data_IF_546953472955
#
_entry.id   IF_546953472955
#
_cell.length_a   1.000
_cell.length_b   1.000
_cell.length_c   1.000
_cell.angle_alpha   90.00
_cell.angle_beta   90.00
_cell.angle_gamma   90.00
#
_symmetry.space_group_name_H-M   'P 1'
#
loop_
_entity.id
_entity.type
_entity.pdbx_description
1 polymer ?
#
# COMPACT_ATOMS: atom_id res chain seq x y z
N UNK A 1 9.42 -24.42 -4.45
CA UNK A 1 10.28 -23.21 -5.25
C UNK A 1 10.79 -22.50 -4.28
N UNK A 2 12.33 -21.48 -4.25
CA UNK A 2 12.67 -20.58 -3.84
C UNK A 2 12.95 -19.68 -5.14
N UNK A 3 13.12 -18.26 -4.85
CA UNK A 3 13.03 -17.29 -5.42
C UNK A 3 14.56 -16.71 -4.89
N UNK A 4 15.47 -16.27 -5.14
CA UNK A 4 16.64 -15.76 -4.49
C UNK A 4 17.47 -14.59 -5.68
N UNK A 5 17.62 -13.61 -5.04
CA UNK A 5 18.60 -12.65 -5.84
C UNK A 5 20.31 -12.86 -5.38
N UNK A 6 21.02 -12.41 -6.42
CA UNK A 6 22.08 -12.26 -5.92
C UNK A 6 23.13 -11.32 -7.10
N UNK A 7 23.87 -11.22 -6.84
CA UNK A 7 25.12 -10.35 -7.43
C UNK A 7 26.40 -11.15 -7.94
N UNK A 8 26.29 -10.79 -9.72
CA UNK A 8 27.56 -11.08 -10.29
C UNK A 8 28.34 -10.53 -10.34
N UNK A 9 29.36 -10.37 -9.34
CA UNK A 9 30.63 -9.59 -9.29
C UNK A 9 31.34 -9.28 -10.33
N UNK A 10 31.38 -10.39 -11.73
CA UNK A 10 32.12 -9.96 -12.91
C UNK A 10 31.50 -8.99 -14.03
N UNK A 11 30.41 -8.95 -13.57
CA UNK A 11 29.38 -8.08 -14.67
C UNK A 11 29.01 -6.74 -14.28
N UNK A 12 28.89 -5.82 -15.40
CA UNK A 12 28.14 -4.20 -15.27
C UNK A 12 27.19 -4.32 -14.24
N UNK A 13 26.47 -4.95 -15.13
CA UNK A 13 24.74 -5.50 -14.89
C UNK A 13 24.62 -6.68 -13.84
N UNK A 14 25.01 -6.32 -12.41
CA UNK A 14 25.17 -7.51 -11.36
C UNK A 14 23.97 -8.23 -10.82
N UNK A 15 22.95 -7.80 -10.73
CA UNK A 15 21.96 -7.87 -10.37
C UNK A 15 20.84 -9.26 -11.22
N UNK A 16 21.06 -10.47 -10.45
CA UNK A 16 20.52 -11.72 -11.04
C UNK A 16 19.54 -12.65 -10.44
N UNK A 17 18.39 -12.79 -10.96
CA UNK A 17 17.25 -13.42 -10.23
C UNK A 17 17.51 -15.32 -10.62
N UNK A 18 17.33 -16.02 -9.08
CA UNK A 18 17.54 -17.49 -9.73
C UNK A 18 16.49 -18.01 -9.05
N UNK A 19 15.92 -18.70 -9.75
CA UNK A 19 14.61 -19.24 -9.34
C UNK A 19 14.80 -21.11 -9.20
N UNK A 20 14.43 -22.21 -8.36
CA UNK A 20 14.81 -23.25 -8.12
C UNK A 20 13.80 -23.88 -7.59
N UNK A 21 13.80 -24.93 -7.79
CA UNK A 21 12.71 -26.39 -7.44
C UNK A 21 13.38 -27.83 -7.43
N UNK A 22 13.80 -28.30 -6.27
CA UNK A 22 14.77 -29.34 -6.11
C UNK A 22 15.57 -29.30 -6.50
N UNK A 23 16.16 -29.99 -7.93
CA UNK A 23 17.42 -29.86 -8.53
C UNK A 23 16.91 -29.38 -9.75
N UNK A 24 16.35 -28.56 -10.20
CA UNK A 24 15.99 -27.66 -11.51
C UNK A 24 16.32 -25.94 -10.95
N UNK A 25 16.83 -25.58 -11.85
CA UNK A 25 16.96 -24.04 -11.61
C UNK A 25 17.30 -23.23 -12.91
N UNK A 26 16.83 -22.41 -12.80
CA UNK A 26 16.61 -21.05 -14.01
C UNK A 26 17.09 -19.89 -13.20
N UNK A 27 18.11 -19.26 -14.03
CA UNK A 27 18.85 -18.15 -14.02
C UNK A 27 18.89 -17.26 -15.21
N UNK A 28 18.59 -15.86 -14.63
CA UNK A 28 18.93 -14.61 -15.27
C UNK A 28 19.10 -13.31 -14.88
N UNK A 29 19.51 -12.41 -15.54
CA UNK A 29 19.89 -10.71 -15.51
C UNK A 29 18.37 -10.11 -15.06
N UNK A 30 18.63 -9.35 -14.06
CA UNK A 30 17.58 -8.56 -14.00
C UNK A 30 17.77 -6.93 -14.57
N UNK A 31 19.01 -7.05 -15.44
CA UNK A 31 19.75 -5.81 -16.14
C UNK A 31 19.79 -4.29 -15.07
N UNK A 32 20.10 -4.79 -13.82
CA UNK A 32 20.05 -3.96 -12.54
C UNK A 32 21.52 -3.53 -12.43
N UNK A 33 22.08 -2.47 -11.94
CA UNK A 33 23.71 -2.43 -11.04
C UNK A 33 23.04 -2.15 -9.26
N UNK A 34 23.70 -3.23 -8.40
CA UNK A 34 23.78 -2.52 -7.21
C UNK A 34 25.12 -2.36 -6.70
N UNK A 35 25.20 -1.71 -6.21
CA UNK A 35 26.25 -1.28 -4.96
C UNK A 35 26.59 -1.99 -4.21
N UNK A 36 27.87 -3.20 -4.01
CA UNK A 36 28.05 -4.30 -3.32
C UNK A 36 28.06 -4.17 -1.70
N UNK A 37 28.25 -2.93 -1.35
CA UNK A 37 28.30 -2.29 -0.26
C UNK A 37 26.44 -1.82 0.14
N UNK A 38 25.60 -1.61 -0.05
CA UNK A 38 24.17 -1.84 -0.52
C UNK A 38 23.46 -3.43 -0.54
N UNK A 39 24.20 -4.07 -0.26
CA UNK A 39 24.04 -5.38 -0.59
C UNK A 39 23.64 -6.58 0.29
N UNK A 40 22.98 -6.81 0.64
CA UNK A 40 22.39 -7.61 2.12
C UNK A 40 22.61 -9.41 1.99
N UNK A 41 23.58 -9.79 1.99
CA UNK A 41 24.26 -11.08 1.69
C UNK A 41 23.06 -11.86 2.57
N UNK A 42 22.64 -11.74 3.74
CA UNK A 42 21.54 -12.60 4.56
C UNK A 42 20.36 -12.85 4.16
N UNK A 43 19.72 -11.28 3.82
CA UNK A 43 18.25 -11.26 3.27
C UNK A 43 18.31 -11.70 1.32
N UNK A 44 19.34 -11.80 0.77
CA UNK A 44 19.37 -12.02 -0.31
C UNK A 44 18.58 -10.76 -1.65
N UNK A 45 18.62 -9.82 -0.61
CA UNK A 45 18.56 -8.08 -1.64
C UNK A 45 19.39 -7.08 -0.95
N UNK A 46 18.99 -6.13 -1.71
CA UNK A 46 19.29 -4.62 -1.09
C UNK A 46 18.79 -4.47 0.29
N UNK A 47 19.47 -3.25 1.02
CA UNK A 47 18.45 -2.25 2.04
C UNK A 47 17.38 -2.09 1.37
N UNK A 48 16.60 -1.74 2.55
CA UNK A 48 15.19 -1.25 2.67
C UNK A 48 15.33 0.04 2.05
N UNK A 49 15.64 0.84 2.03
CA UNK A 49 16.42 2.40 1.49
C UNK A 49 16.53 2.23 0.16
N UNK A 50 16.94 0.93 -0.72
CA UNK A 50 16.84 1.34 -2.33
C UNK A 50 15.73 1.08 -2.85
N UNK A 51 15.51 2.06 -3.42
CA UNK A 51 14.31 2.32 -4.38
C UNK A 51 13.68 1.17 -5.18
N UNK A 52 14.48 0.15 -5.63
CA UNK A 52 13.99 -1.10 -6.41
C UNK A 52 13.77 -2.51 -5.07
N UNK A 53 13.87 -1.94 -3.87
CA UNK A 53 14.03 -3.16 -2.99
C UNK A 53 12.54 -3.93 -2.77
N UNK A 54 11.12 -3.20 -2.80
CA UNK A 54 9.79 -2.99 -3.13
C UNK A 54 9.40 -4.23 -4.49
N UNK A 55 9.94 -3.78 -5.28
CA UNK A 55 9.72 -3.83 -6.51
C UNK A 55 10.34 -5.56 -6.81
N UNK A 56 11.25 -5.66 -6.14
CA UNK A 56 11.78 -7.26 -6.05
C UNK A 56 11.04 -8.10 -4.99
N UNK A 57 10.55 -7.79 -4.21
CA UNK A 57 9.35 -8.05 -3.36
C UNK A 57 8.48 -8.99 -4.32
N UNK A 58 7.42 -7.54 -5.13
CA UNK A 58 6.60 -7.98 -5.78
C UNK A 58 6.99 -8.71 -6.71
N UNK A 59 8.24 -9.03 -7.97
CA UNK A 59 8.45 -9.84 -8.33
C UNK A 59 8.48 -11.23 -7.74
N UNK A 60 9.48 -11.34 -6.44
CA UNK A 60 9.80 -12.73 -5.89
C UNK A 60 7.56 -13.26 -5.79
N UNK A 61 6.79 -11.76 -5.40
CA UNK A 61 5.73 -12.70 -4.83
C UNK A 61 4.64 -13.14 -6.16
N UNK A 62 4.87 -12.37 -7.10
CA UNK A 62 3.75 -12.21 -8.57
C UNK A 62 4.47 -13.87 -9.14
N UNK A 63 5.83 -14.53 -9.11
CA UNK A 63 6.58 -15.67 -9.77
C UNK A 63 6.01 -16.39 -8.74
N UNK A 64 6.30 -16.39 -7.62
CA UNK A 64 5.56 -17.37 -6.71
C UNK A 64 4.20 -17.64 -6.95
N UNK A 65 3.07 -16.85 -7.25
CA UNK A 65 1.46 -16.75 -7.55
C UNK A 65 1.31 -17.67 -8.30
N UNK A 66 2.44 -16.91 -9.62
CA UNK A 66 2.16 -17.85 -11.05
C UNK A 66 3.09 -19.19 -10.96
N UNK A 67 3.67 -19.43 -10.11
CA UNK A 67 4.20 -21.55 -10.01
C UNK A 67 3.10 -21.84 -9.75
N UNK A 68 2.03 -21.66 -8.55
CA UNK A 68 1.20 -22.23 -7.91
C UNK A 68 0.18 -22.30 -8.88
N UNK A 69 -0.31 -21.75 -10.06
CA UNK A 69 -1.42 -21.57 -11.21
C UNK A 69 -0.34 -22.79 -11.54
N UNK A 70 0.62 -22.30 -12.46
CA UNK A 70 1.21 -23.75 -13.73
C UNK A 70 1.09 -24.71 -12.89
N UNK A 71 1.22 -24.57 -12.08
CA UNK A 71 0.85 -26.03 -10.95
C UNK A 71 -0.25 -27.08 -10.77
N UNK A 72 -0.99 -25.99 -10.66
CA UNK A 72 -2.60 -26.94 -10.03
C UNK A 72 -2.92 -26.79 -12.19
N UNK A 73 -2.39 -25.64 -13.11
CA UNK A 73 -2.36 -26.28 -14.24
C UNK A 73 -1.59 -27.62 -14.87
N UNK A 74 -0.83 -28.28 -14.15
CA UNK A 74 0.01 -29.53 -14.37
C UNK A 74 0.81 -29.19 -15.57
N UNK A 75 1.06 -27.97 -15.49
CA UNK A 75 2.05 -27.35 -16.55
C UNK A 75 3.56 -28.15 -16.23
N UNK A 76 4.00 -28.25 -17.32
CA UNK A 76 5.60 -29.17 -17.41
C UNK A 76 6.64 -28.13 -17.73
N UNK A 77 7.45 -28.03 -17.42
CA UNK A 77 8.69 -26.97 -17.88
C UNK A 77 8.54 -25.14 -16.88
N UNK A 78 7.80 -25.59 -15.65
CA UNK A 78 7.19 -24.48 -15.05
C UNK A 78 8.27 -23.33 -14.89
N UNK A 79 9.19 -23.42 -14.33
CA UNK A 79 10.51 -23.02 -14.47
C UNK A 79 11.34 -22.39 -15.72
N UNK A 80 10.97 -22.44 -16.40
CA UNK A 80 11.20 -21.46 -18.14
C UNK A 80 10.57 -21.21 -18.38
N UNK A 81 8.92 -21.80 -17.82
CA UNK A 81 7.75 -20.34 -18.31
C UNK A 81 8.15 -19.42 -16.95
N UNK A 82 8.32 -19.70 -15.83
CA UNK A 82 8.41 -18.42 -14.67
C UNK A 82 9.65 -17.28 -15.34
N UNK A 83 11.08 -17.76 -15.92
CA UNK A 83 11.86 -17.03 -16.62
C UNK A 83 11.48 -16.66 -17.71
N UNK A 84 11.00 -17.10 -18.38
CA UNK A 84 10.00 -16.19 -19.79
C UNK A 84 8.82 -14.99 -19.16
N UNK A 85 8.09 -15.23 -18.35
CA UNK A 85 7.46 -14.18 -17.12
C UNK A 85 8.16 -12.91 -16.97
N UNK A 86 9.52 -13.26 -16.13
CA UNK A 86 9.76 -12.44 -15.50
C UNK A 86 10.60 -11.58 -16.81
N UNK A 87 11.43 -12.40 -17.57
CA UNK A 87 11.65 -11.82 -19.01
C UNK A 87 11.00 -10.83 -19.96
N UNK A 88 9.63 -11.20 -19.96
CA UNK A 88 8.68 -10.17 -20.17
C UNK A 88 8.02 -9.01 -19.55
N UNK A 89 7.82 -8.94 -18.24
CA UNK A 89 7.65 -7.88 -17.44
C UNK A 89 9.01 -7.05 -17.46
N UNK A 90 10.55 -7.74 -18.05
CA UNK A 90 11.26 -6.50 -18.29
C UNK A 90 11.24 -5.66 -19.40
N UNK A 91 10.68 -5.93 -20.42
CA UNK A 91 10.15 -5.44 -21.39
C UNK A 91 11.45 -5.06 -22.60
N UNK A 92 12.83 -5.18 -21.88
CA UNK A 92 14.22 -4.68 -22.48
C UNK A 92 14.45 -3.32 -21.68
N UNK A 93 13.57 -2.66 -20.54
CA UNK A 93 14.04 -1.98 -19.65
C UNK A 93 14.39 -2.15 -18.02
N UNK A 94 14.23 -3.61 -17.86
CA UNK A 94 15.54 -4.11 -17.08
C UNK A 94 14.25 -3.84 -15.93
N UNK A 95 14.73 -3.98 -14.36
CA UNK A 95 14.18 -3.84 -13.27
C UNK A 95 13.06 -2.31 -13.17
N UNK A 96 13.58 -1.75 -13.90
CA UNK A 96 12.09 -0.24 -13.96
C UNK A 96 11.24 -1.14 -14.90
N UNK A 97 11.23 -1.76 -16.26
CA UNK A 97 10.18 -2.63 -16.90
C UNK A 97 9.03 -3.27 -15.57
N UNK A 98 10.10 -3.68 -15.17
CA UNK A 98 9.62 -5.10 -13.91
C UNK A 98 8.56 -4.21 -12.46
N UNK A 99 8.96 -3.29 -12.51
CA UNK A 99 8.32 -1.98 -11.93
C UNK A 99 6.89 -1.44 -12.25
N UNK A 100 7.17 -1.11 -14.02
CA UNK A 100 6.05 -0.48 -14.46
C UNK A 100 4.93 -1.37 -15.12
N UNK A 101 5.48 -2.78 -15.21
CA UNK A 101 4.68 -3.54 -15.62
C UNK A 101 3.62 -4.20 -14.41
N UNK A 102 4.61 -4.81 -13.36
CA UNK A 102 3.69 -4.75 -12.11
C UNK A 102 2.71 -4.08 -11.74
N UNK A 103 3.13 -2.44 -11.55
CA UNK A 103 2.27 -1.36 -11.17
C UNK A 103 1.12 -1.42 -12.44
N UNK A 104 1.33 -1.49 -13.22
CA UNK A 104 0.35 -1.53 -13.84
C UNK A 104 -0.73 -2.68 -14.36
N UNK A 105 -0.30 -3.89 -13.86
CA UNK A 105 -1.11 -4.61 -13.61
C UNK A 105 -1.89 -4.72 -12.30
N UNK A 106 -1.13 -4.78 -11.20
CA UNK A 106 -2.39 -4.02 -9.49
C UNK A 106 -2.54 -3.21 -9.73
N UNK A 107 -3.05 -2.35 -10.82
CA UNK A 107 -3.63 -0.95 -10.55
C UNK A 107 -4.80 -0.86 -11.89
N UNK A 108 -4.84 -2.09 -12.67
CA UNK A 108 -5.72 -1.96 -14.33
C UNK A 108 -7.29 -1.95 -13.51
N UNK A 109 -7.42 -2.53 -12.36
CA UNK A 109 -9.22 -2.79 -11.90
C UNK A 109 -9.29 -1.82 -11.21
N UNK A 110 -8.83 -1.05 -10.86
CA UNK A 110 -8.14 0.37 -9.48
C UNK A 110 -8.58 1.68 -10.20
N UNK A 111 -8.65 1.96 -12.00
CA UNK A 111 -8.36 3.18 -12.35
C UNK A 111 -7.91 4.05 -12.07
N UNK A 112 -6.64 3.53 -11.26
CA UNK A 112 -5.49 4.25 -11.32
C UNK A 112 -4.71 4.54 -12.96
N UNK A 113 -4.36 5.98 -12.59
CA UNK A 113 -3.76 6.22 -14.01
C UNK A 113 -2.03 5.63 -14.48
N UNK A 114 -1.90 4.81 -15.45
CA UNK A 114 -0.73 4.06 -16.11
C UNK A 114 0.67 4.54 -15.49
N UNK A 115 1.47 3.97 -14.97
CA UNK A 115 3.05 4.13 -14.54
C UNK A 115 3.45 5.27 -15.28
N UNK A 116 3.02 5.49 -16.50
CA UNK A 116 3.94 6.34 -17.58
C UNK A 116 3.50 7.65 -17.57
N UNK A 117 2.25 8.21 -16.95
CA UNK A 117 1.23 8.95 -16.91
C UNK A 117 1.60 9.74 -15.16
N UNK A 118 2.32 9.20 -14.37
CA UNK A 118 2.74 9.60 -13.06
C UNK A 118 4.18 9.70 -13.33
N UNK A 119 5.13 9.56 -14.40
CA UNK A 119 5.96 10.25 -15.44
C UNK A 119 6.49 11.37 -15.38
N UNK A 120 5.26 11.68 -16.64
CA UNK A 120 4.83 12.71 -17.01
C UNK A 120 4.67 13.31 -16.47
N UNK A 121 3.31 13.43 -15.87
CA UNK A 121 3.08 14.74 -14.45
C UNK A 121 4.23 15.13 -13.39
N UNK A 122 4.90 14.18 -13.19
CA UNK A 122 6.53 14.04 -12.03
C UNK A 122 7.10 15.59 -13.00
N UNK A 123 7.38 15.18 -14.74
CA UNK A 123 8.03 15.70 -15.16
C UNK A 123 7.63 17.08 -15.26
N UNK A 124 6.38 17.03 -15.54
CA UNK A 124 5.83 18.57 -15.89
C UNK A 124 5.58 19.23 -14.61
N UNK A 125 5.74 18.55 -13.55
CA UNK A 125 5.84 19.16 -12.02
C UNK A 125 6.99 20.19 -12.06
N UNK A 126 8.31 19.20 -11.88
CA UNK A 126 9.64 18.65 -11.12
C UNK A 126 10.42 20.11 -12.63
N UNK A 127 9.66 19.87 -13.76
CA UNK A 127 10.88 20.85 -14.83
C UNK A 127 12.09 19.31 -14.95
N UNK A 128 12.46 17.92 -14.21
CA UNK A 128 13.23 17.61 -14.27
C UNK A 128 12.88 16.65 -15.51
N UNK A 129 13.65 15.79 -16.10
CA UNK A 129 14.20 14.47 -17.05
C UNK A 129 13.89 13.54 -16.58
N UNK A 130 14.14 12.51 -17.27
CA UNK A 130 13.81 10.58 -16.80
C UNK A 130 15.20 10.32 -15.93
N UNK A 131 16.02 10.96 -16.29
CA UNK A 131 17.63 10.62 -15.94
C UNK A 131 18.20 11.23 -14.50
N UNK A 132 17.03 12.03 -14.34
CA UNK A 132 17.73 13.38 -12.95
C UNK A 132 17.06 12.56 -11.87
N UNK A 133 15.58 11.40 -11.75
CA UNK A 133 15.34 10.77 -10.67
C UNK A 133 15.63 9.38 -10.74
N UNK A 134 14.87 9.05 -9.63
CA UNK A 134 14.86 7.43 -9.47
C UNK A 134 13.29 7.25 -9.09
N UNK A 135 12.70 5.90 -9.40
CA UNK A 135 11.69 6.08 -9.16
C UNK A 135 11.05 4.76 -8.13
N UNK A 136 10.23 4.79 -7.18
CA UNK A 136 9.98 3.96 -6.25
C UNK A 136 8.05 3.43 -6.71
N UNK A 137 7.80 2.91 -7.31
CA UNK A 137 6.43 3.05 -6.77
C UNK A 137 5.93 1.57 -5.89
N UNK A 138 5.02 2.21 -4.85
CA UNK A 138 4.27 1.24 -3.43
C UNK A 138 2.86 1.37 -3.59
N UNK A 139 2.43 0.40 -4.03
CA UNK A 139 1.08 -0.07 -4.54
C UNK A 139 0.51 1.01 -5.34
N UNK A 140 -0.15 1.59 -5.10
CA UNK A 140 -1.04 2.73 -6.46
C UNK A 140 -0.47 3.84 -6.28
N UNK A 141 0.58 4.25 -5.17
CA UNK A 141 1.28 5.67 -5.87
C UNK A 141 2.88 5.66 -6.00
N UNK A 142 3.46 6.61 -6.25
CA UNK A 142 5.03 7.04 -6.54
C UNK A 142 5.86 7.87 -6.12
N UNK A 143 6.66 7.13 -5.62
CA UNK A 143 8.11 7.92 -4.56
C UNK A 143 8.97 8.21 -5.91
N UNK A 144 8.96 9.84 -6.26
CA UNK A 144 9.66 10.49 -7.29
C UNK A 144 11.40 10.71 -5.92
N UNK A 145 12.59 9.94 -6.24
CA UNK A 145 14.26 10.21 -5.52
C UNK A 145 14.65 11.12 -6.92
N UNK A 146 14.85 12.42 -6.06
CA UNK A 146 15.80 13.52 -6.87
C UNK A 146 17.02 13.35 -6.27
N UNK A 147 18.06 14.35 -6.51
CA UNK A 147 19.21 14.27 -5.83
C UNK A 147 19.25 15.20 -4.29
N UNK A 148 18.51 15.71 -4.43
CA UNK A 148 18.15 17.11 -3.04
C UNK A 148 16.89 16.20 -2.10
N UNK A 149 15.46 15.78 -2.86
CA UNK A 149 14.72 15.63 -2.33
C UNK A 149 13.53 13.92 -2.76
N UNK A 150 13.00 13.35 -2.22
CA UNK A 150 11.55 12.64 -2.29
C UNK A 150 10.57 13.23 -2.46
N UNK A 151 9.84 13.17 -3.78
CA UNK A 151 8.29 13.41 -3.63
C UNK A 151 7.26 12.28 -3.78
N UNK A 152 6.41 12.46 -2.81
CA UNK A 152 5.58 11.50 -3.14
C UNK A 152 4.23 12.02 -4.29
N UNK A 153 3.38 11.50 -5.03
CA UNK A 153 2.66 11.58 -6.47
C UNK A 153 1.41 10.51 -6.00
N UNK A 154 0.43 11.13 -6.36
CA UNK A 154 -0.48 10.04 -6.00
C UNK A 154 -2.03 10.74 -6.31
N UNK A 155 -3.24 10.04 -6.73
CA UNK A 155 -4.43 10.49 -7.26
C UNK A 155 -5.71 9.94 -6.77
N UNK A 156 -6.80 10.64 -6.67
CA UNK A 156 -7.69 9.83 -6.17
C UNK A 156 -8.52 8.81 -6.34
N UNK A 157 -8.47 7.99 -7.36
CA UNK A 157 -8.67 6.79 -7.55
C UNK A 157 -6.93 5.60 -6.62
N UNK A 158 -5.88 5.91 -6.67
CA UNK A 158 -5.21 5.87 -5.93
C UNK A 158 -5.38 5.87 -4.30
N UNK A 159 -5.93 7.01 -3.96
CA UNK A 159 -6.23 7.16 -2.26
C UNK A 159 -7.10 6.31 -2.25
N UNK A 160 -8.49 6.36 -2.69
CA UNK A 160 -9.43 5.50 -2.80
C UNK A 160 -9.05 3.98 -2.76
N UNK A 161 -8.68 3.57 -3.60
CA UNK A 161 -8.35 2.23 -3.64
C UNK A 161 -7.53 1.90 -2.13
N UNK A 162 -6.70 2.52 -1.74
CA UNK A 162 -5.65 2.44 -0.98
C UNK A 162 -6.68 2.07 0.46
N UNK A 163 -7.53 3.41 0.85
CA UNK A 163 -8.47 3.53 2.06
C UNK A 163 -9.75 1.86 1.82
N UNK A 164 -9.98 1.78 0.59
CA UNK A 164 -11.23 0.34 0.40
C UNK A 164 -10.14 -0.75 0.77
N UNK A 165 -8.56 -0.89 0.78
CA UNK A 165 -8.01 -1.97 0.96
C UNK A 165 -8.00 -2.27 2.18
N UNK A 166 -7.39 -0.89 3.10
CA UNK A 166 -7.23 -0.99 4.39
C UNK A 166 -8.47 -1.62 5.21
N UNK A 167 -9.86 -0.86 4.71
CA UNK A 167 -11.15 -1.69 5.52
C UNK A 167 -11.47 -2.86 5.26
N UNK A 168 -11.11 -3.11 3.54
CA UNK A 168 -11.70 -4.43 3.54
C UNK A 168 -10.68 -5.81 3.68
N UNK A 169 -9.22 -5.12 4.08
CA UNK A 169 -8.44 -6.40 4.67
C UNK A 169 -8.10 -6.20 5.99
N UNK A 170 -8.63 -5.51 7.33
CA UNK A 170 -9.22 -5.11 8.31
C UNK A 170 -8.02 -4.82 8.73
N UNK A 171 -6.79 -4.04 7.81
CA UNK A 171 -5.34 -3.73 8.62
C UNK A 171 -5.68 -2.65 9.57
N UNK A 172 -5.91 -2.68 10.63
CA UNK A 172 -5.92 -1.78 11.54
C UNK A 172 -4.87 -0.41 11.74
N UNK A 173 -3.61 -1.48 11.82
CA UNK A 173 -2.28 -0.85 11.62
C UNK A 173 -2.43 0.21 10.77
N UNK A 174 -2.59 0.40 9.49
CA UNK A 174 -2.61 0.86 8.05
C UNK A 174 -4.08 2.12 8.43
N UNK A 175 -4.98 1.69 8.97
CA UNK A 175 -6.11 2.89 9.30
C UNK A 175 -5.48 3.57 10.03
N UNK A 176 -4.55 3.37 11.36
CA UNK A 176 -3.88 4.54 11.73
C UNK A 176 -2.91 4.69 11.60
N UNK A 177 -1.95 4.70 11.03
CA UNK A 177 -0.37 5.40 9.97
C UNK A 177 -0.90 5.85 9.37
N UNK A 178 -1.31 5.98 8.32
CA UNK A 178 -1.88 6.14 7.44
C UNK A 178 -3.02 6.70 6.72
N UNK A 179 -4.21 7.30 7.62
CA UNK A 179 -4.90 7.76 7.54
C UNK A 179 -5.03 9.19 8.77
N UNK A 180 -5.51 10.38 8.24
CA UNK A 180 -5.72 11.35 9.78
C UNK A 180 -7.08 11.39 10.01
N UNK A 181 -7.24 11.24 11.54
CA UNK A 181 -8.42 11.13 12.76
C UNK A 181 -9.20 12.18 11.83
N UNK A 182 -8.89 13.16 12.02
CA UNK A 182 -9.36 14.74 11.78
C UNK A 182 -10.39 14.62 10.51
N UNK A 183 -10.29 13.91 9.61
CA UNK A 183 -10.83 13.70 7.85
C UNK A 183 -12.23 13.11 8.14
N UNK A 184 -11.72 11.97 8.44
CA UNK A 184 -12.85 11.06 9.24
C UNK A 184 -13.56 11.24 10.50
N UNK A 185 -13.33 12.48 11.45
CA UNK A 185 -13.91 13.15 12.11
C UNK A 185 -14.93 13.81 11.67
N UNK A 186 -14.56 14.96 10.36
CA UNK A 186 -15.22 15.68 9.35
C UNK A 186 -16.57 14.59 9.14
N UNK A 187 -15.70 13.93 8.19
CA UNK A 187 -17.14 12.94 7.65
C UNK A 187 -18.03 12.47 8.64
N UNK A 188 -17.55 11.80 10.09
CA UNK A 188 -18.54 11.77 10.80
C UNK A 188 -19.53 12.48 10.91
N UNK A 189 -18.97 13.47 11.40
CA UNK A 189 -20.14 14.72 12.11
C UNK A 189 -20.85 15.04 11.02
N UNK A 190 -20.34 15.83 9.71
CA UNK A 190 -21.38 16.07 8.49
C UNK A 190 -22.55 14.59 8.78
N UNK A 191 -22.46 13.62 8.83
CA UNK A 191 -23.38 12.48 8.15
C UNK A 191 -24.20 12.63 9.00
N UNK A 192 -23.57 12.27 10.69
CA UNK A 192 -23.96 12.15 11.64
C UNK A 192 -24.88 11.18 12.21
N UNK A 193 -24.17 9.86 12.79
CA UNK A 193 -24.96 8.74 13.30
C UNK A 193 -25.58 8.44 14.77
N UNK A 194 -26.28 8.38 15.30
CA UNK A 194 -27.03 8.09 16.00
C UNK A 194 -26.66 6.97 16.81
N UNK A 195 -26.32 7.23 18.38
CA UNK A 195 -25.54 6.36 18.75
C UNK A 195 -26.38 4.99 19.19
N UNK A 196 -27.75 4.77 19.02
CA UNK A 196 -27.83 3.62 18.78
C UNK A 196 -27.89 2.65 17.71
N UNK A 197 -27.23 3.13 16.92
CA UNK A 197 -26.75 2.62 15.55
C UNK A 197 -25.26 2.07 15.38
N UNK A 198 -24.55 3.63 15.89
CA UNK A 198 -23.14 3.42 16.28
C UNK A 198 -22.48 2.17 16.98
N UNK A 199 -22.88 2.50 18.38
CA UNK A 199 -22.42 1.84 19.42
C UNK A 199 -22.65 0.03 18.89
N UNK A 200 -23.45 -0.42 18.82
CA UNK A 200 -23.88 -2.00 18.08
C UNK A 200 -23.08 -2.04 16.88
N UNK A 201 -22.83 -1.84 16.13
CA UNK A 201 -21.58 -1.54 14.77
C UNK A 201 -20.18 -1.73 15.56
N UNK A 202 -19.74 -1.08 16.30
CA UNK A 202 -18.33 -0.79 16.85
C UNK A 202 -18.01 -2.35 18.23
N UNK A 203 -19.17 -2.26 18.85
CA UNK A 203 -19.01 -3.68 19.54
C UNK A 203 -18.86 -4.72 18.22
N UNK A 204 -19.73 -4.97 17.50
CA UNK A 204 -19.15 -6.03 16.83
C UNK A 204 -18.12 -5.98 15.94
N UNK A 205 -17.75 -4.84 15.36
CA UNK A 205 -16.30 -5.02 14.94
C UNK A 205 -15.03 -4.98 16.17
N UNK A 206 -14.98 -5.14 17.49
CA UNK A 206 -14.42 -5.44 18.50
C UNK A 206 -14.25 -6.71 18.77
N UNK A 207 -15.42 -7.64 18.22
CA UNK A 207 -15.41 -8.82 18.87
C UNK A 207 -14.88 -9.68 17.77
N UNK A 208 -15.44 -9.02 16.40
CA UNK A 208 -14.37 -9.76 15.13
C UNK A 208 -12.90 -9.65 15.49
N UNK A 209 -11.96 -8.13 15.81
CA UNK A 209 -11.12 -8.25 15.98
C UNK A 209 -10.62 -9.15 16.65
N UNK A 210 -11.38 -9.25 18.35
CA UNK A 210 -10.76 -10.18 19.04
C UNK A 210 -10.85 -11.61 18.86
N UNK A 211 -11.45 -12.16 18.05
CA UNK A 211 -11.87 -13.35 17.75
C UNK A 211 -10.68 -13.64 16.52
N UNK A 212 -10.50 -12.63 15.66
CA UNK A 212 -9.37 -12.67 14.60
C UNK A 212 -7.66 -12.57 15.36
N UNK A 213 -7.57 -11.88 15.82
CA UNK A 213 -6.51 -12.18 16.90
C UNK A 213 -6.18 -13.41 17.22
N UNK A 214 -7.06 -14.05 18.50
CA UNK A 214 -7.06 -15.14 18.54
C UNK A 214 -6.95 -16.70 18.16
N UNK A 215 -7.69 -16.42 16.94
CA UNK A 215 -7.49 -17.42 16.25
C UNK A 215 -6.16 -17.60 15.39
N UNK A 216 -5.51 -16.53 15.09
CA UNK A 216 -4.17 -16.27 14.54
C UNK A 216 -3.37 -16.41 14.89
N UNK A 217 -3.14 -15.64 16.60
CA UNK A 217 -1.95 -16.59 17.44
C UNK A 217 -2.27 -17.97 18.22
N UNK A 218 -3.16 -18.29 17.96
CA UNK A 218 -3.40 -20.13 18.27
C UNK A 218 -2.68 -20.74 17.23
N UNK A 219 -3.02 -20.47 16.00
CA UNK A 219 -2.67 -21.09 14.64
C UNK A 219 -1.06 -20.90 14.68
N UNK A 220 -0.51 -19.66 14.93
CA UNK A 220 0.98 -19.80 14.90
C UNK A 220 1.43 -19.69 15.81
N UNK A 221 1.27 -19.65 17.31
CA UNK A 221 1.92 -19.82 18.39
C UNK A 221 1.48 -20.49 19.61
N UNK A 222 0.59 -20.78 19.27
CA UNK A 222 -0.39 -21.80 20.14
C UNK A 222 -0.72 -21.38 21.18
N UNK A 223 -0.29 -20.95 22.10
CA UNK A 223 -0.52 -20.29 23.53
C UNK A 223 -1.41 -19.22 23.23
N UNK A 224 -2.42 -18.70 23.93
CA UNK A 224 -3.28 -17.49 24.20
C UNK A 224 -3.18 -16.65 25.32
N UNK A 225 -2.66 -17.21 26.39
CA UNK A 225 -2.46 -16.51 28.15
C UNK A 225 -2.36 -15.18 28.25
N UNK A 226 -1.61 -14.69 27.23
CA UNK A 226 -1.31 -12.74 26.98
C UNK A 226 -2.56 -12.01 26.24
N UNK A 227 -3.16 -12.84 25.83
CA UNK A 227 -4.49 -12.22 25.21
C UNK A 227 -5.61 -11.90 25.57
N UNK A 228 -5.21 -12.98 26.64
CA UNK A 228 -6.64 -12.42 27.68
C UNK A 228 -6.69 -10.91 28.79
N UNK A 229 -5.05 -11.12 28.82
CA UNK A 229 -4.88 -9.50 29.49
C UNK A 229 -5.24 -8.01 28.76
N UNK A 230 -4.64 -8.97 27.32
CA UNK A 230 -4.88 -7.36 26.29
C UNK A 230 -6.25 -7.29 25.63
N UNK A 231 -7.03 -8.46 25.71
CA UNK A 231 -8.69 -8.28 25.29
C UNK A 231 -9.32 -7.32 26.47
N UNK A 232 -8.80 -7.49 27.84
CA UNK A 232 -9.30 -7.02 28.77
C UNK A 232 -9.14 -5.69 29.13
N UNK A 233 -7.82 -5.11 28.77
CA UNK A 233 -7.34 -3.55 28.61
C UNK A 233 -8.50 -3.27 27.39
N UNK A 234 -8.07 -3.67 26.01
CA UNK A 234 -9.29 -2.98 25.06
C UNK A 234 -10.85 -3.29 25.39
N UNK A 235 -11.47 -3.45 26.26
CA UNK A 235 -12.31 -4.09 26.82
C UNK A 235 -12.78 -2.86 27.79
N UNK A 236 -12.08 -2.29 28.50
CA UNK A 236 -11.74 -1.36 29.36
C UNK A 236 -11.96 0.14 28.48
N UNK A 237 -10.99 0.14 27.70
CA UNK A 237 -10.89 1.12 26.82
C UNK A 237 -12.50 1.20 26.04
N UNK A 238 -13.05 0.15 25.12
CA UNK A 238 -14.73 0.40 24.54
C UNK A 238 -15.56 0.93 26.11
N UNK A 239 -15.36 0.02 26.82
CA UNK A 239 -16.60 1.03 28.42
C UNK A 239 -16.03 2.33 28.45
N UNK A 240 -14.79 2.91 28.39
CA UNK A 240 -14.44 4.33 28.49
C UNK A 240 -15.42 4.89 27.45
N UNK A 241 -15.01 4.61 25.96
CA UNK A 241 -15.59 4.75 25.36
C UNK A 241 -17.20 5.28 25.21
N UNK A 242 -17.62 4.43 25.14
CA UNK A 242 -19.39 4.13 25.43
C UNK A 242 -19.96 4.93 26.67
N UNK A 243 -19.35 5.67 27.20
CA UNK A 243 -19.29 5.86 28.94
C UNK A 243 -19.45 7.41 28.60
N UNK A 244 -18.29 7.96 27.52
CA UNK A 244 -18.28 9.19 26.91
C UNK A 244 -19.22 9.54 25.58
N UNK A 245 -19.66 8.68 25.26
CA UNK A 245 -20.01 8.74 23.69
C UNK A 245 -21.01 9.79 23.63
N UNK A 246 -22.03 10.33 24.90
CA UNK A 246 -23.17 10.86 24.73
C UNK A 246 -22.81 12.48 24.50
N UNK A 247 -21.46 12.51 25.00
CA UNK A 247 -20.52 13.91 25.79
C UNK A 247 -19.35 14.25 24.43
N UNK A 248 -19.02 13.72 23.58
CA UNK A 248 -18.66 14.19 22.49
C UNK A 248 -19.37 14.41 21.49
N UNK A 249 -18.77 15.38 20.98
CA UNK A 249 -19.41 16.06 19.14
C UNK A 249 -18.52 14.79 18.28
N UNK A 250 -17.32 14.99 18.34
CA UNK A 250 -16.49 13.87 16.78
C UNK A 250 -16.30 12.52 18.01
N UNK A 251 -16.72 11.79 16.93
CA UNK A 251 -16.67 10.33 17.93
C UNK A 251 -15.53 9.72 17.17
N UNK A 252 -14.68 9.89 16.23
CA UNK A 252 -13.55 9.17 15.66
C UNK A 252 -12.45 10.02 16.23
N UNK A 253 -12.74 11.64 16.83
CA UNK A 253 -11.30 11.71 17.54
C UNK A 253 -11.62 11.36 19.10
N UNK A 254 -12.43 11.08 19.20
CA UNK A 254 -12.91 10.38 20.97
C UNK A 254 -12.03 8.65 21.32
N UNK A 255 -12.33 7.76 19.88
CA UNK A 255 -11.67 7.16 19.39
C UNK A 255 -10.35 6.85 19.34
N UNK A 256 -9.76 7.98 18.83
CA UNK A 256 -8.43 8.33 18.95
C UNK A 256 -7.84 8.43 20.07
N UNK A 257 -8.37 9.47 20.51
CA UNK A 257 -7.66 9.73 22.18
C UNK A 257 -7.49 8.78 22.99
N UNK A 258 -8.25 8.05 23.19
CA UNK A 258 -8.59 6.73 24.22
C UNK A 258 -7.43 5.53 23.51
N UNK A 259 -7.44 5.35 22.13
CA UNK A 259 -6.89 4.48 22.03
C UNK A 259 -6.74 4.42 20.51
N UNK A 260 -5.76 4.73 19.83
CA UNK A 260 -5.51 5.07 18.69
C UNK A 260 -5.34 4.36 17.61
N UNK A 261 -4.68 2.83 18.47
CA UNK A 261 -4.20 1.84 17.54
C UNK A 261 -5.34 0.72 17.90
N UNK A 262 -6.76 0.40 18.33
CA UNK A 262 -6.91 -0.20 18.46
C UNK A 262 -8.64 0.58 18.08
N UNK A 263 -9.28 1.79 19.06
CA UNK A 263 -10.64 1.75 19.06
C UNK A 263 -10.57 3.09 17.16
N UNK A 264 -9.64 4.19 17.28
CA UNK A 264 -9.80 4.79 15.96
C UNK A 264 -10.10 3.78 14.74
N UNK A 265 -9.10 2.89 14.61
CA UNK A 265 -9.42 1.98 13.26
C UNK A 265 -10.94 1.19 13.13
N UNK A 266 -11.70 0.87 14.28
CA UNK A 266 -13.11 -0.24 15.04
C UNK A 266 -13.99 1.04 14.50
N UNK A 267 -13.53 2.55 14.68
CA UNK A 267 -14.72 3.66 14.60
C UNK A 267 -14.83 3.89 13.18
N UNK A 268 -14.02 4.16 12.58
CA UNK A 268 -13.79 4.33 10.97
C UNK A 268 -14.28 3.23 10.55
N UNK A 269 -14.37 1.79 10.18
CA UNK A 269 -14.94 0.79 9.72
C UNK A 269 -16.37 0.89 10.12
N UNK A 270 -16.55 1.23 11.69
CA UNK A 270 -17.83 0.94 12.37
C UNK A 270 -18.93 2.12 11.43
N UNK A 271 -17.62 3.01 11.61
CA UNK A 271 -18.76 4.22 10.47
C UNK A 271 -19.26 3.75 9.04
N UNK A 272 -18.14 3.24 8.09
CA UNK A 272 -18.50 2.80 6.99
C UNK A 272 -19.19 1.68 6.72
N UNK A 273 -19.30 0.95 8.01
CA UNK A 273 -20.32 -0.13 7.64
C UNK A 273 -21.87 0.50 7.70
N UNK A 274 -21.86 1.66 8.42
CA UNK A 274 -23.36 2.22 8.48
C UNK A 274 -23.64 3.14 7.50
N UNK A 275 -22.36 3.70 6.81
CA UNK A 275 -23.02 4.42 5.44
C UNK A 275 -22.40 4.38 4.03
N UNK A 276 -22.43 4.44 3.40
CA UNK A 276 -21.92 4.51 1.95
C UNK A 276 -20.63 4.14 1.80
N UNK A 277 -20.20 3.23 2.05
CA UNK A 277 -18.58 3.27 2.22
C UNK A 277 -17.71 4.15 0.87
N UNK A 278 -18.15 3.69 -0.42
CA UNK A 278 -17.40 4.42 -1.47
C UNK A 278 -17.67 5.81 -1.50
N UNK A 279 -18.81 6.71 -1.10
CA UNK A 279 -19.38 7.95 -0.90
C UNK A 279 -17.85 8.57 0.34
N UNK A 280 -17.85 7.88 1.20
CA UNK A 280 -17.13 8.54 2.30
C UNK A 280 -15.41 7.86 1.82
N UNK A 281 -15.38 7.08 1.09
CA UNK A 281 -13.59 7.27 0.76
C UNK A 281 -13.64 8.78 -0.71
N UNK A 282 -14.68 8.90 -1.17
CA UNK A 282 -14.49 9.86 -2.18
C UNK A 282 -14.77 11.46 -1.13
N UNK A 283 -15.39 11.58 -0.08
CA UNK A 283 -15.45 12.83 0.70
C UNK A 283 -13.94 12.85 0.92
N UNK A 284 -12.99 12.10 1.72
CA UNK A 284 -11.92 11.26 2.37
C UNK A 284 -10.86 12.08 2.01
N UNK A 285 -11.16 11.71 -0.18
CA UNK A 285 -10.01 12.13 -0.98
C UNK A 285 -10.08 13.70 -1.40
N UNK A 286 -11.30 14.09 -0.88
CA UNK A 286 -11.43 15.67 -1.32
C UNK A 286 -11.16 16.45 -0.13
N UNK A 287 -11.30 16.25 1.22
CA UNK A 287 -10.86 16.42 2.25
C UNK A 287 -9.07 16.56 2.26
N UNK A 288 -8.34 15.09 2.01
CA UNK A 288 -6.91 15.31 1.86
C UNK A 288 -5.85 15.75 1.08
N UNK A 289 -6.90 16.03 -0.55
CA UNK A 289 -6.20 16.72 -1.51
C UNK A 289 -6.55 17.57 -1.86
N UNK A 290 -7.88 18.47 -0.83
CA UNK A 290 -8.03 20.03 -1.20
C UNK A 290 -7.11 20.90 0.14
N UNK A 291 -6.58 20.21 0.47
CA UNK A 291 -5.80 21.34 1.80
C UNK A 291 -4.43 22.45 0.96
N UNK A 292 -4.80 23.47 1.15
CA UNK A 292 -3.97 24.53 0.90
C UNK A 292 -2.65 24.47 0.65
N UNK A 293 -2.23 23.87 1.82
CA UNK A 293 -0.49 24.06 2.14
C UNK A 293 0.15 22.31 1.99
N UNK A 294 -0.34 21.36 1.72
CA UNK A 294 0.10 20.10 1.61
C UNK A 294 0.16 19.44 -0.05
N UNK A 295 -0.44 19.34 -0.84
CA UNK A 295 -0.66 19.39 -2.22
C UNK A 295 -0.79 19.79 -3.12
N UNK A 296 0.21 19.88 -4.19
CA UNK A 296 0.11 20.61 -5.66
C UNK A 296 -0.67 19.52 -6.36
N UNK A 297 -1.66 20.38 -7.29
CA UNK A 297 -2.20 19.47 -8.03
C UNK A 297 -1.57 19.26 -9.52
N UNK A 298 -1.12 18.48 -10.48
CA UNK A 298 -0.35 18.66 -12.18
C UNK A 298 -1.79 17.60 -12.83
N UNK A 299 -1.93 18.07 -14.28
CA UNK A 299 -3.03 17.67 -14.73
C UNK A 299 -2.06 17.42 -16.14
N UNK A 300 -2.04 16.27 -16.92
CA UNK A 300 -1.48 16.36 -18.29
C UNK A 300 -1.81 17.09 -19.33
N UNK A 301 -3.38 17.76 -19.24
CA UNK A 301 -3.89 18.17 -20.01
C UNK A 301 -3.30 19.57 -20.17
N UNK A 302 -2.85 20.43 -21.16
CA UNK A 302 -2.66 21.52 -22.09
C UNK A 302 -4.16 22.22 -21.68
N UNK A 303 -5.30 22.11 -21.48
CA UNK A 303 -6.52 22.85 -21.54
C UNK A 303 -6.32 24.32 -19.92
N UNK A 304 -6.54 25.11 -20.85
CA UNK A 304 -6.87 26.41 -19.65
C UNK A 304 -7.85 26.01 -19.60
N UNK A 305 -8.20 26.32 -18.59
CA UNK A 305 -9.82 26.32 -17.80
C UNK A 305 -9.85 25.76 -16.55
N UNK A 306 -11.21 25.59 -15.86
CA UNK A 306 -11.78 24.43 -14.98
C UNK A 306 -12.43 23.25 -15.42
N UNK A 307 -12.16 22.95 -16.77
CA UNK A 307 -12.69 21.62 -17.29
C UNK A 307 -11.37 20.56 -17.08
N UNK A 308 -11.25 20.23 -16.46
CA UNK A 308 -10.26 19.07 -16.48
C UNK A 308 -11.09 17.44 -16.70
N UNK A 309 -10.88 17.30 -18.05
CA UNK A 309 -11.28 16.10 -18.37
C UNK A 309 -10.44 14.92 -17.88
N UNK A 310 -9.10 15.11 -18.00
CA UNK A 310 -8.20 14.00 -17.46
C UNK A 310 -7.92 13.86 -15.85
N UNK A 311 -7.21 12.82 -15.37
CA UNK A 311 -6.51 12.76 -14.03
C UNK A 311 -6.05 13.93 -13.60
N UNK A 312 -6.06 14.06 -11.96
CA UNK A 312 -5.36 14.98 -11.69
C UNK A 312 -4.30 14.13 -10.80
N UNK A 313 -2.99 14.70 -10.43
CA UNK A 313 -2.39 14.00 -9.76
C UNK A 313 -2.18 14.74 -8.81
N UNK A 314 -1.62 14.31 -7.48
CA UNK A 314 -1.46 15.15 -5.87
C UNK A 314 0.06 14.69 -5.99
N UNK A 315 1.09 15.71 -6.08
CA UNK A 315 2.26 15.81 -5.41
C UNK A 315 2.50 16.71 -4.43
N UNK A 316 3.74 16.08 -3.30
CA UNK A 316 4.49 16.56 -2.50
C UNK A 316 5.89 16.36 -1.81
N UNK A 317 6.47 16.89 -1.07
CA UNK A 317 7.29 16.34 -0.75
C UNK A 317 7.17 15.76 0.29
N UNK A 318 7.92 14.25 0.08
CA UNK A 318 7.71 13.16 1.56
C UNK A 318 9.04 13.63 2.64
N UNK A 319 8.34 13.79 3.98
CA UNK A 319 9.09 13.86 5.50
C UNK A 319 9.60 12.67 5.20
N UNK A 320 10.86 12.12 5.67
CA UNK A 320 11.85 11.27 5.81
C UNK A 320 11.72 11.37 7.49
#
# INVERSE_FOLDING_TARGET
MKVAFYLNQGRKKNLYCRIGDGKERVTFSLEYTIDPQLWNSKKEMPNDDDVHYYTLIDLKNHLNKKYHELKLEKKENILTILKNVAESLMASEGLDGIAKTLFNMGNKELEVPPYDEFLKAFEKYSGLKRNQYKVQPLDELIHFHTDSEVYVMDTYAGLHARLKGYVESQSYDEIYTATKEWIWGEIYVDAGIEKHVFLPAMLSQWETLWSNKYEHIKKEIGRTDHLDKMKARSWRAMQVFMGCYDSAGDIIKLAWEIDDMELYPLAVIAMLDIFDADSCYDEYCEYEFEQPDEWESVTLDDVEGENWEGPVFFTKPYEI
#
